data_IF_434902508037
#
_entry.id   IF_434902508037
#
_cell.length_a   1.000
_cell.length_b   1.000
_cell.length_c   1.000
_cell.angle_alpha   90.00
_cell.angle_beta   90.00
_cell.angle_gamma   90.00
#
_symmetry.space_group_name_H-M   'P 1'
#
loop_
_entity.id
_entity.type
_entity.pdbx_description
1 polymer ?
#
# COMPACT_ATOMS: atom_id res chain seq x y z
N UNK A 1 12.71 -25.52 -17.41
CA UNK A 1 11.58 -24.91 -17.29
C UNK A 1 11.65 -24.39 -15.74
N UNK A 2 10.89 -22.76 -15.65
CA UNK A 2 10.88 -22.15 -14.69
C UNK A 2 9.47 -22.60 -14.37
N UNK A 3 9.65 -23.20 -12.86
CA UNK A 3 8.02 -23.67 -12.51
C UNK A 3 7.20 -22.67 -12.41
N UNK A 4 5.93 -22.82 -12.86
CA UNK A 4 4.83 -22.34 -12.54
C UNK A 4 4.21 -22.18 -11.20
N UNK A 5 4.70 -21.23 -11.04
CA UNK A 5 4.36 -20.65 -9.58
C UNK A 5 3.09 -19.95 -9.68
N UNK A 6 2.15 -20.36 -9.09
CA UNK A 6 0.75 -20.34 -8.84
C UNK A 6 0.74 -18.84 -8.04
N UNK A 7 -0.07 -17.82 -8.57
CA UNK A 7 0.00 -16.39 -8.77
C UNK A 7 -0.60 -16.49 -6.98
N UNK A 8 0.07 -15.76 -6.13
CA UNK A 8 -0.44 -15.46 -4.90
C UNK A 8 -2.02 -14.98 -4.91
N UNK A 9 -2.69 -15.34 -3.73
CA UNK A 9 -4.18 -15.00 -3.23
C UNK A 9 -3.96 -13.68 -2.70
N UNK A 10 -4.66 -12.51 -2.54
CA UNK A 10 -4.79 -11.57 -1.60
C UNK A 10 -4.69 -12.13 -0.16
N UNK A 11 -5.46 -13.20 0.18
CA UNK A 11 -4.74 -14.07 1.04
C UNK A 11 -3.97 -14.24 2.03
N UNK A 12 -3.09 -14.44 0.93
CA UNK A 12 -1.36 -15.01 0.91
C UNK A 12 -0.78 -13.71 1.08
N UNK A 13 -0.90 -12.81 0.52
CA UNK A 13 -0.36 -11.60 0.62
C UNK A 13 -0.44 -10.76 2.04
N UNK A 14 -1.97 -10.79 2.67
CA UNK A 14 -2.14 -10.62 3.88
C UNK A 14 -1.08 -11.28 5.07
N UNK A 15 -1.37 -12.72 5.12
CA UNK A 15 -0.68 -13.94 5.55
C UNK A 15 1.04 -13.29 5.45
N UNK A 16 1.40 -13.03 4.15
CA UNK A 16 3.09 -13.28 4.13
C UNK A 16 3.57 -11.49 4.62
N UNK A 17 2.70 -10.24 4.93
CA UNK A 17 2.47 -9.16 5.84
C UNK A 17 2.53 -9.65 7.56
N UNK A 18 1.68 -10.46 7.59
CA UNK A 18 1.40 -10.57 9.46
C UNK A 18 2.90 -11.09 9.40
N UNK A 19 3.65 -12.08 8.84
CA UNK A 19 4.65 -12.81 9.38
C UNK A 19 5.73 -11.81 9.24
N UNK A 20 5.58 -10.75 8.07
CA UNK A 20 7.05 -9.90 8.51
C UNK A 20 7.02 -8.90 9.30
N UNK A 21 5.33 -8.59 9.68
CA UNK A 21 5.23 -7.69 10.87
C UNK A 21 5.62 -8.13 12.17
N UNK A 22 5.20 -9.47 12.45
CA UNK A 22 5.77 -10.49 13.46
C UNK A 22 7.26 -10.59 13.54
N UNK A 23 8.15 -10.24 12.30
CA UNK A 23 9.50 -10.17 12.49
C UNK A 23 10.01 -8.59 12.92
N UNK A 24 8.94 -7.90 12.38
CA UNK A 24 9.68 -6.46 12.67
C UNK A 24 9.23 -6.09 14.07
N UNK A 25 8.64 -6.75 14.40
CA UNK A 25 8.15 -6.61 16.73
C UNK A 25 9.10 -6.93 17.00
N UNK A 26 10.15 -7.94 17.01
CA UNK A 26 11.38 -8.01 17.71
C UNK A 26 12.35 -7.51 17.99
N UNK A 27 12.46 -6.29 16.53
CA UNK A 27 13.80 -5.94 16.08
C UNK A 27 13.11 -4.06 16.57
N UNK A 28 11.87 -3.54 16.26
CA UNK A 28 11.74 -2.43 16.54
C UNK A 28 11.95 -1.56 17.58
N UNK A 29 12.30 -0.40 18.00
CA UNK A 29 13.02 0.31 18.92
C UNK A 29 12.02 0.68 20.08
N UNK A 30 10.40 0.94 19.40
CA UNK A 30 9.15 1.41 19.99
C UNK A 30 8.33 0.36 19.53
N UNK A 31 7.58 0.11 20.17
CA UNK A 31 6.06 -0.49 19.45
C UNK A 31 5.50 0.17 18.69
N UNK A 32 4.99 -0.02 17.47
CA UNK A 32 4.02 0.47 16.82
C UNK A 32 3.19 0.41 17.05
N UNK A 33 2.68 0.94 18.00
CA UNK A 33 0.96 1.15 18.11
C UNK A 33 -0.15 1.42 16.39
N UNK A 34 -1.34 1.69 16.55
CA UNK A 34 -2.16 2.24 15.63
C UNK A 34 -1.77 3.50 15.32
N UNK A 35 -0.89 4.29 15.90
CA UNK A 35 -0.17 5.69 15.93
C UNK A 35 1.25 5.63 14.78
N UNK A 36 1.69 4.65 15.63
CA UNK A 36 2.80 4.31 14.41
C UNK A 36 2.29 4.21 12.79
N UNK A 37 1.57 3.06 12.85
CA UNK A 37 1.05 2.54 12.01
C UNK A 37 0.31 3.87 10.92
N UNK A 38 -0.26 4.38 11.41
CA UNK A 38 -1.08 5.97 10.58
C UNK A 38 0.30 6.92 10.30
N UNK A 39 0.77 6.89 11.17
CA UNK A 39 2.06 7.80 10.82
C UNK A 39 3.04 7.11 9.10
N UNK A 40 2.93 6.04 9.36
CA UNK A 40 4.22 5.31 8.26
C UNK A 40 3.31 5.24 7.04
N UNK A 41 1.63 5.24 7.45
CA UNK A 41 0.58 5.29 6.11
C UNK A 41 0.38 6.62 5.44
N UNK A 42 1.08 7.12 6.02
CA UNK A 42 0.74 9.30 5.87
C UNK A 42 2.46 9.44 5.17
N UNK A 43 2.87 8.95 5.75
CA UNK A 43 4.42 9.22 4.94
C UNK A 43 4.19 8.28 3.77
N UNK A 44 3.94 7.08 3.22
CA UNK A 44 4.19 6.37 2.52
C UNK A 44 3.09 6.99 1.45
N UNK A 45 1.66 7.88 1.55
CA UNK A 45 0.93 8.32 0.92
C UNK A 45 1.86 9.64 -0.02
N UNK A 46 2.82 10.18 1.10
CA UNK A 46 3.24 11.35 0.25
C UNK A 46 4.11 11.33 -0.25
N UNK A 47 5.15 10.14 0.25
CA UNK A 47 6.03 9.85 -0.79
C UNK A 47 5.25 8.93 -2.26
N UNK A 48 4.44 8.34 -2.06
CA UNK A 48 3.41 7.96 -3.82
C UNK A 48 3.45 9.39 -4.03
N UNK A 49 2.83 10.40 -3.84
CA UNK A 49 2.10 11.72 -4.22
C UNK A 49 3.96 12.60 -4.83
N UNK A 50 4.99 12.44 -4.14
CA UNK A 50 6.03 12.91 -4.48
C UNK A 50 6.41 12.22 -5.83
N UNK A 51 6.70 11.10 -5.73
CA UNK A 51 7.14 9.96 -7.35
C UNK A 51 5.51 10.14 -8.38
N UNK A 52 4.49 10.25 -8.21
CA UNK A 52 3.89 10.34 -9.13
C UNK A 52 4.16 12.17 -9.35
N UNK A 53 4.20 12.82 -9.05
CA UNK A 53 4.24 14.39 -9.44
C UNK A 53 5.45 14.48 -10.34
N UNK A 54 6.41 13.61 -9.98
CA UNK A 54 7.49 14.07 -10.74
C UNK A 54 7.50 12.60 -11.81
N UNK A 55 6.90 11.53 -11.84
CA UNK A 55 6.62 10.83 -13.22
C UNK A 55 5.56 11.65 -14.23
N UNK A 56 4.79 12.53 -13.86
CA UNK A 56 3.61 13.51 -14.23
C UNK A 56 4.19 14.79 -14.78
N UNK A 57 5.72 14.95 -14.64
CA UNK A 57 6.13 16.13 -15.01
C UNK A 57 5.54 17.28 -14.00
N UNK A 58 4.91 17.81 -13.02
CA UNK A 58 4.71 18.88 -12.03
C UNK A 58 5.55 19.60 -11.72
N UNK A 59 7.13 18.74 -11.61
CA UNK A 59 7.97 19.44 -11.58
C UNK A 59 8.92 19.86 -12.47
N UNK A 60 9.50 21.40 -12.40
CA UNK A 60 10.63 21.51 -13.63
C UNK A 60 11.97 20.91 -13.89
N UNK A 61 12.14 20.85 -15.06
CA UNK A 61 13.01 19.95 -15.55
C UNK A 61 14.33 20.25 -15.44
N UNK A 62 14.05 21.48 -14.54
CA UNK A 62 15.89 20.88 -14.03
C UNK A 62 16.05 20.11 -12.70
N UNK A 63 15.04 20.22 -11.95
CA UNK A 63 14.72 19.40 -10.52
C UNK A 63 15.17 18.10 -10.92
N UNK A 64 14.44 17.61 -11.95
CA UNK A 64 14.11 15.99 -12.34
C UNK A 64 15.82 15.95 -12.81
N UNK A 65 16.53 16.48 -13.33
CA UNK A 65 17.82 16.32 -14.04
C UNK A 65 19.26 16.47 -12.57
N UNK A 66 18.79 17.55 -11.89
CA UNK A 66 19.71 17.59 -10.74
C UNK A 66 19.60 17.54 -9.71
N UNK A 67 18.52 16.47 -9.14
CA UNK A 67 17.85 16.13 -7.80
C UNK A 67 17.46 14.19 -7.64
N UNK A 68 18.43 13.52 -7.49
CA UNK A 68 18.17 12.21 -7.84
C UNK A 68 16.43 12.15 -6.85
N UNK A 69 16.16 13.01 -6.08
CA UNK A 69 14.96 12.42 -4.96
C UNK A 69 13.86 12.74 -5.92
N UNK A 70 13.88 13.64 -7.06
CA UNK A 70 13.10 13.66 -8.48
C UNK A 70 13.27 12.42 -9.39
N UNK A 71 14.10 11.62 -9.02
CA UNK A 71 14.40 10.39 -9.95
C UNK A 71 12.93 9.60 -9.94
N UNK A 72 11.99 9.36 -11.43
CA UNK A 72 10.85 8.99 -10.84
C UNK A 72 10.57 7.70 -12.08
N UNK A 73 10.12 6.21 -11.80
CA UNK A 73 9.76 5.15 -12.75
C UNK A 73 8.97 4.15 -12.35
N UNK A 74 8.31 3.57 -13.24
CA UNK A 74 7.02 3.05 -12.72
C UNK A 74 7.12 1.66 -11.39
N UNK A 75 8.34 1.22 -10.95
CA UNK A 75 9.29 0.57 -10.32
C UNK A 75 8.95 1.13 -8.97
N UNK A 76 9.66 2.39 -8.63
CA UNK A 76 9.32 3.07 -7.65
C UNK A 76 7.92 3.76 -7.49
N UNK A 77 7.61 4.06 -8.10
CA UNK A 77 5.76 4.14 -7.83
C UNK A 77 5.21 2.54 -7.57
N UNK A 78 5.55 1.52 -7.94
CA UNK A 78 4.96 0.13 -7.56
C UNK A 78 5.51 -0.31 -5.89
N UNK A 79 6.65 0.29 -5.58
CA UNK A 79 7.29 0.32 -4.23
C UNK A 79 6.11 1.21 -3.39
N UNK A 80 5.86 2.14 -3.48
CA UNK A 80 5.20 2.95 -2.22
C UNK A 80 3.90 2.55 -2.74
N UNK A 81 3.43 2.50 -3.49
CA UNK A 81 2.18 1.40 -3.54
C UNK A 81 2.19 0.28 -2.56
N UNK A 82 2.98 -0.74 -3.01
CA UNK A 82 3.84 -1.97 -1.94
C UNK A 82 3.49 -1.64 -0.64
N UNK A 83 3.66 0.16 -0.45
CA UNK A 83 4.39 0.25 1.27
C UNK A 83 3.05 0.49 2.10
N UNK A 84 2.22 1.41 0.89
CA UNK A 84 1.08 1.75 1.36
C UNK A 84 -0.37 0.55 1.90
N UNK A 85 -0.01 -0.37 1.17
CA UNK A 85 -0.91 -1.91 1.32
C UNK A 85 0.06 -2.26 2.41
N UNK A 86 1.08 -2.66 2.99
CA UNK A 86 1.45 -2.96 4.01
C UNK A 86 1.02 -2.29 5.40
N UNK A 87 1.21 -1.01 5.03
CA UNK A 87 0.73 0.33 6.33
C UNK A 87 -0.74 -0.04 6.48
N UNK A 88 -1.36 -0.50 5.54
CA UNK A 88 -3.07 -1.19 5.40
C UNK A 88 -2.89 -1.95 6.17
N UNK A 89 -2.62 -3.34 5.97
CA UNK A 89 -2.42 -4.39 6.53
C UNK A 89 -2.22 -4.54 8.22
N UNK A 90 -1.22 -3.53 8.66
CA UNK A 90 -0.79 -3.17 9.67
C UNK A 90 -1.58 -2.67 10.80
N UNK A 91 -2.51 -1.80 9.96
CA UNK A 91 -3.67 -0.92 10.80
C UNK A 91 -4.64 -1.81 10.93
N UNK A 92 -5.20 -2.77 9.73
CA UNK A 92 -6.18 -4.14 10.13
C UNK A 92 -5.78 -4.78 11.10
N UNK A 93 -4.54 -5.36 10.97
CA UNK A 93 -3.95 -6.40 11.89
C UNK A 93 -3.98 -5.55 13.36
N UNK A 94 -3.95 -4.32 14.01
CA UNK A 94 -4.07 -3.60 15.07
C UNK A 94 -5.29 -3.83 15.83
N UNK A 95 -6.65 -3.44 14.13
CA UNK A 95 -8.20 -3.71 14.90
C UNK A 95 -8.55 -4.90 14.66
N UNK A 96 -7.98 -6.05 14.35
CA UNK A 96 -8.26 -7.44 13.77
C UNK A 96 -9.55 -7.61 12.81
N UNK A 97 -9.18 -6.49 11.89
CA UNK A 97 -9.93 -6.28 10.46
C UNK A 97 -9.55 -7.51 10.01
N UNK A 98 -10.85 -8.39 9.60
CA UNK A 98 -10.35 -9.26 7.99
C UNK A 98 -10.87 -8.30 7.22
N UNK A 99 -9.78 -7.70 6.22
CA UNK A 99 -9.68 -7.10 5.27
C UNK A 99 -10.13 -7.58 3.50
N UNK A 100 -10.03 -9.02 3.03
CA UNK A 100 -10.67 -9.86 1.93
C UNK A 100 -12.18 -9.44 2.80
N UNK A 101 -12.97 -9.69 3.63
CA UNK A 101 -14.52 -9.51 4.03
C UNK A 101 -14.57 -8.49 3.70
N UNK A 102 -13.83 -7.20 4.10
CA UNK A 102 -14.01 -5.76 4.62
C UNK A 102 -14.11 -5.34 3.22
N UNK A 103 -13.36 -5.97 1.97
CA UNK A 103 -13.40 -5.10 0.52
C UNK A 103 -13.92 -5.59 -0.04
N UNK A 104 -14.49 -7.45 -0.04
CA UNK A 104 -15.87 -7.46 -0.59
C UNK A 104 -17.58 -6.82 -0.37
N UNK A 105 -17.39 -6.86 0.96
CA UNK A 105 -18.33 -5.92 1.34
C UNK A 105 -18.74 -4.34 1.10
N UNK A 106 -17.43 -4.10 0.81
CA UNK A 106 -17.40 -2.51 0.21
C UNK A 106 -18.06 -2.84 -1.45
N UNK A 107 -17.40 -3.54 -2.14
CA UNK A 107 -17.56 -3.13 -3.36
C UNK A 107 -18.94 -4.04 -3.77
N UNK A 108 -19.85 -4.59 -2.67
CA UNK A 108 -20.89 -5.50 -2.96
C UNK A 108 -22.45 -4.33 -2.43
N UNK A 109 -21.62 -3.20 -1.89
CA UNK A 109 -22.69 -2.18 -1.86
C UNK A 109 -22.73 -1.11 -2.54
N UNK A 110 -21.29 -0.42 -3.45
CA UNK A 110 -21.17 0.10 -4.04
C UNK A 110 -22.01 -0.72 -5.61
N UNK A 111 -21.88 -1.82 -6.02
CA UNK A 111 -22.45 -2.48 -7.40
C UNK A 111 -23.87 -2.50 -7.17
N UNK A 112 -24.25 -2.44 -5.94
CA UNK A 112 -26.07 -2.57 -5.38
C UNK A 112 -26.31 -1.59 -5.47
N UNK A 113 -25.78 -0.04 -4.93
CA UNK A 113 -25.91 1.39 -4.95
C UNK A 113 -25.89 1.62 -6.88
N UNK A 114 -25.28 1.26 -7.64
CA UNK A 114 -24.64 1.49 -9.12
C UNK A 114 -26.03 0.82 -9.80
N UNK A 115 -26.52 -0.46 -9.22
CA UNK A 115 -28.06 -1.35 -10.31
C UNK A 115 -28.65 -0.22 -9.86
N UNK A 116 -28.68 0.42 -8.79
CA UNK A 116 -30.32 1.66 -8.44
C UNK A 116 -30.10 2.78 -8.84
N UNK A 117 -29.15 3.28 -9.62
CA UNK A 117 -29.22 4.37 -10.12
C UNK A 117 -29.24 4.64 -12.14
N UNK A 118 -29.01 2.78 -12.46
CA UNK A 118 -29.84 2.48 -13.58
C UNK A 118 -31.21 1.85 -14.20
N UNK A 119 -31.85 2.35 -13.06
CA UNK A 119 -33.36 2.18 -13.30
C UNK A 119 -33.74 3.29 -14.18
#
# INVERSE_FOLDING_TARGET
MTPYRMANTFKDMVLLTHNIIDRFTTIEQRPWGVEGSMMELTKQVGDLTKIVMTQENYYFKEREQNDPNYHSNKDRIGNELADIIYATIRVARHYNIDLEKAYLKARAEEDAFLKSMNK
#
